data_IF_316490219100
#
_entry.id   IF_316490219100
#
_cell.length_a   1.000
_cell.length_b   1.000
_cell.length_c   1.000
_cell.angle_alpha   90.00
_cell.angle_beta   90.00
_cell.angle_gamma   90.00
#
_symmetry.space_group_name_H-M   'P 1'
#
loop_
_entity.id
_entity.type
_entity.pdbx_description
1 polymer ?
#
# COMPACT_ATOMS: atom_id res chain seq x y z
N UNK A 1 41.54 16.20 -5.23
CA UNK A 1 40.40 16.34 -5.01
C UNK A 1 40.06 15.65 -4.43
N UNK A 2 39.75 16.06 -2.68
CA UNK A 2 39.70 15.25 -1.51
C UNK A 2 38.27 14.69 -1.62
N UNK A 3 38.29 13.00 -1.86
CA UNK A 3 37.36 12.17 -1.78
C UNK A 3 36.10 13.16 -0.35
N UNK A 4 34.91 13.81 -0.58
CA UNK A 4 34.34 13.82 1.04
C UNK A 4 33.96 12.58 1.46
N UNK A 5 34.00 12.59 2.27
CA UNK A 5 33.51 11.07 3.11
C UNK A 5 31.74 11.46 4.06
N UNK A 6 30.99 11.17 3.67
CA UNK A 6 29.44 11.26 3.69
C UNK A 6 29.52 10.81 5.54
N UNK A 7 29.98 9.65 5.84
CA UNK A 7 30.02 9.21 6.89
C UNK A 7 30.59 10.00 8.46
N UNK A 8 31.66 10.76 7.63
CA UNK A 8 32.09 11.98 8.84
C UNK A 8 31.33 12.93 8.83
N UNK A 9 30.86 13.63 7.71
CA UNK A 9 30.20 14.54 8.03
C UNK A 9 28.51 15.22 9.11
N UNK A 10 28.80 16.31 9.78
CA UNK A 10 27.78 16.09 10.75
C UNK A 10 26.09 16.12 9.60
N UNK A 11 25.21 15.65 10.53
CA UNK A 11 23.63 15.70 9.77
C UNK A 11 23.26 16.69 8.85
N UNK A 12 23.25 17.78 9.62
CA UNK A 12 22.91 19.01 8.93
C UNK A 12 23.84 19.31 7.72
N UNK A 13 24.69 19.21 7.84
CA UNK A 13 25.85 19.76 6.19
C UNK A 13 25.43 18.49 5.19
N UNK A 14 25.59 17.06 5.84
CA UNK A 14 25.13 15.86 5.19
C UNK A 14 23.59 16.19 4.65
N UNK A 15 22.49 17.01 4.97
CA UNK A 15 21.49 17.07 4.52
C UNK A 15 21.37 17.76 3.69
N UNK A 16 22.00 19.48 3.77
CA UNK A 16 21.96 20.45 2.99
C UNK A 16 22.93 19.91 1.69
N UNK A 17 23.89 19.22 1.64
CA UNK A 17 24.27 18.04 0.44
C UNK A 17 24.07 17.05 -0.38
N UNK A 18 22.64 15.96 0.61
CA UNK A 18 21.89 15.50 -0.32
C UNK A 18 20.60 16.23 -0.91
N UNK A 19 20.34 17.50 -0.12
CA UNK A 19 19.29 18.41 -1.44
C UNK A 19 20.01 18.92 -2.46
N UNK A 20 21.38 19.73 -2.67
CA UNK A 20 22.27 19.95 -3.29
C UNK A 20 22.57 18.52 -5.23
N UNK A 21 22.76 17.00 -4.18
CA UNK A 21 22.75 16.23 -5.20
C UNK A 21 21.48 15.43 -5.26
N UNK A 22 20.34 16.01 -4.92
CA UNK A 22 19.23 15.30 -5.08
C UNK A 22 18.81 16.64 -6.62
N UNK A 23 19.41 17.89 -6.47
CA UNK A 23 18.47 19.10 -7.77
C UNK A 23 19.54 18.57 -8.58
N UNK A 24 20.74 18.41 -8.25
CA UNK A 24 21.33 17.73 -9.89
C UNK A 24 20.69 17.06 -10.94
N UNK A 25 20.37 16.11 -10.07
CA UNK A 25 19.41 14.84 -10.96
C UNK A 25 18.23 15.28 -11.79
N UNK A 26 17.54 16.64 -11.44
CA UNK A 26 16.66 17.70 -12.46
C UNK A 26 17.60 18.77 -13.27
N UNK A 27 18.69 19.12 -13.45
CA UNK A 27 19.81 19.36 -14.32
C UNK A 27 20.63 18.44 -15.27
N UNK A 28 20.20 17.15 -15.15
CA UNK A 28 21.02 16.05 -16.00
C UNK A 28 22.55 16.25 -15.51
N UNK A 29 22.84 16.78 -14.44
CA UNK A 29 24.28 16.96 -13.60
C UNK A 29 24.79 15.37 -13.24
N UNK A 30 25.66 15.23 -12.98
CA UNK A 30 26.43 14.31 -12.54
C UNK A 30 26.43 14.37 -11.04
N UNK A 31 25.53 13.19 -10.75
CA UNK A 31 25.67 13.45 -8.99
C UNK A 31 26.27 12.44 -8.20
N UNK A 32 26.18 12.66 -7.18
CA UNK A 32 26.56 11.91 -5.89
C UNK A 32 25.45 11.05 -5.02
N UNK A 33 25.21 9.57 -5.02
CA UNK A 33 24.09 9.19 -4.42
C UNK A 33 24.84 8.86 -2.95
N UNK A 34 26.22 8.92 -2.99
CA UNK A 34 26.86 8.78 -1.46
C UNK A 34 26.16 9.65 -0.04
N UNK A 35 25.55 10.80 -0.12
CA UNK A 35 25.73 11.59 0.35
C UNK A 35 23.81 11.46 1.10
N UNK A 36 22.96 11.09 0.14
CA UNK A 36 21.50 10.71 -0.10
C UNK A 36 21.52 9.11 1.15
N UNK A 37 22.18 8.65 0.16
CA UNK A 37 22.22 7.12 0.86
C UNK A 37 22.92 6.91 2.30
N UNK A 38 23.90 7.58 2.95
CA UNK A 38 24.03 7.84 4.20
C UNK A 38 23.38 8.58 5.16
N UNK A 39 22.20 9.51 4.75
CA UNK A 39 21.37 10.06 5.28
C UNK A 39 20.74 9.02 5.53
N UNK A 40 19.88 7.94 4.56
CA UNK A 40 18.88 7.35 4.96
C UNK A 40 19.60 5.89 5.91
N UNK A 41 20.86 6.01 5.06
CA UNK A 41 21.26 5.06 6.50
C UNK A 41 21.63 5.11 8.05
N UNK A 42 22.07 6.76 8.07
CA UNK A 42 21.96 6.87 9.75
C UNK A 42 20.12 7.44 10.21
N UNK A 43 19.33 7.38 9.34
CA UNK A 43 17.71 7.66 9.86
C UNK A 43 17.44 5.94 9.90
N UNK A 44 17.79 5.57 9.51
CA UNK A 44 17.04 3.82 9.25
C UNK A 44 17.70 2.78 9.85
N UNK A 45 19.07 3.04 9.73
CA UNK A 45 19.76 1.48 10.31
C UNK A 45 20.28 1.90 11.36
N UNK A 46 21.10 2.89 12.05
CA UNK A 46 21.75 3.66 13.04
C UNK A 46 20.21 4.46 13.66
N UNK A 47 19.35 4.21 13.64
CA UNK A 47 18.22 5.19 14.09
C UNK A 47 18.56 6.32 15.23
N UNK A 48 19.26 7.50 14.20
CA UNK A 48 19.24 9.02 14.40
C UNK A 48 18.02 9.53 14.09
N UNK A 49 17.81 10.18 15.64
CA UNK A 49 15.91 10.73 15.48
C UNK A 49 16.53 12.03 14.47
N UNK A 50 18.11 13.39 14.58
CA UNK A 50 18.41 14.65 13.84
C UNK A 50 18.07 13.99 12.19
N UNK A 51 19.04 12.68 11.80
CA UNK A 51 18.71 12.32 10.31
C UNK A 51 17.38 11.73 9.84
N UNK A 52 16.64 11.44 10.39
CA UNK A 52 15.35 10.95 10.49
C UNK A 52 14.30 12.11 10.42
N UNK A 53 14.41 13.32 10.88
CA UNK A 53 14.17 14.75 10.59
C UNK A 53 14.39 15.37 9.46
N UNK A 54 15.71 15.17 8.96
CA UNK A 54 16.76 15.74 7.92
C UNK A 54 15.59 14.91 6.91
N UNK A 55 15.76 13.38 6.99
CA UNK A 55 15.19 12.83 5.69
C UNK A 55 13.63 12.91 5.15
N UNK A 56 12.74 13.31 6.03
CA UNK A 56 11.57 13.72 6.50
C UNK A 56 11.36 14.56 5.51
N UNK A 57 12.33 15.71 5.94
CA UNK A 57 12.33 17.17 5.52
C UNK A 57 12.69 17.06 3.67
N UNK A 58 13.65 16.67 3.47
CA UNK A 58 14.47 16.09 2.05
C UNK A 58 13.29 15.37 0.87
N UNK A 59 12.82 14.29 1.48
CA UNK A 59 11.65 13.80 0.92
C UNK A 59 10.68 13.89 0.84
N UNK A 60 9.72 14.71 1.76
CA UNK A 60 8.55 14.65 2.09
C UNK A 60 7.61 15.04 0.31
N UNK A 61 8.06 16.09 -0.28
CA UNK A 61 7.97 16.65 -1.35
C UNK A 61 7.78 15.75 -2.59
N UNK A 62 8.98 14.42 -2.49
CA UNK A 62 9.10 13.89 -3.43
C UNK A 62 8.45 12.72 -2.99
N UNK A 63 7.88 12.66 -1.73
CA UNK A 63 6.30 11.29 -1.64
C UNK A 63 5.48 11.47 -2.04
N UNK A 64 5.13 12.77 -1.84
CA UNK A 64 3.51 13.61 -1.80
C UNK A 64 3.63 13.94 -3.61
N UNK A 65 4.15 13.46 -4.67
CA UNK A 65 3.93 14.01 -5.72
C UNK A 65 3.84 12.28 -5.91
N UNK A 66 4.58 11.08 -5.34
CA UNK A 66 3.95 10.17 -5.92
C UNK A 66 2.62 9.61 -5.42
N UNK A 67 2.62 9.69 -4.34
CA UNK A 67 1.05 9.92 -3.13
C UNK A 67 0.15 10.27 -4.40
N UNK A 68 0.13 11.53 -4.97
CA UNK A 68 -1.04 12.29 -5.97
C UNK A 68 -1.23 11.46 -7.07
N UNK A 69 -0.10 10.81 -8.00
CA UNK A 69 -0.06 10.23 -8.98
C UNK A 69 -0.58 8.33 -8.66
N UNK A 70 -0.97 8.19 -7.67
CA UNK A 70 -1.06 6.42 -7.35
C UNK A 70 -2.62 6.44 -8.02
N UNK A 71 -3.11 5.39 -8.14
CA UNK A 71 -4.30 4.88 -8.76
C UNK A 71 -4.72 5.34 -7.03
N UNK A 72 -6.87 5.71 -6.98
CA UNK A 72 -7.06 5.85 -5.96
C UNK A 72 -6.77 6.48 -4.75
N UNK A 73 -5.68 7.89 -5.16
CA UNK A 73 -5.97 9.01 -4.24
C UNK A 73 -7.14 9.77 -4.45
N UNK A 74 -7.75 10.03 -5.02
CA UNK A 74 -8.73 10.65 -5.06
C UNK A 74 -10.14 10.34 -4.50
N UNK A 75 -10.02 9.07 -4.11
CA UNK A 75 -11.08 8.60 -3.29
C UNK A 75 -10.36 8.18 -1.88
N UNK A 76 -9.16 8.49 -1.24
CA UNK A 76 -8.91 9.01 -0.02
C UNK A 76 -9.42 10.04 0.97
N UNK A 77 -9.80 9.79 2.12
CA UNK A 77 -10.29 10.47 2.87
C UNK A 77 -9.40 11.49 3.68
N UNK A 78 -7.78 10.55 4.04
CA UNK A 78 -6.80 11.10 4.51
C UNK A 78 -6.16 12.29 3.77
N UNK A 79 -5.88 13.54 4.61
CA UNK A 79 -5.03 14.64 4.49
C UNK A 79 -3.82 14.05 3.68
N UNK A 80 -3.09 14.97 2.79
CA UNK A 80 -1.60 14.56 2.19
C UNK A 80 -0.57 14.15 3.37
N UNK A 81 -1.17 15.37 4.04
CA UNK A 81 0.25 15.20 5.73
C UNK A 81 0.21 13.91 6.31
N UNK A 82 -0.79 13.34 7.04
CA UNK A 82 -1.49 11.62 6.91
C UNK A 82 -0.92 10.54 6.40
N UNK A 83 -1.04 10.90 5.32
CA UNK A 83 -0.89 9.98 3.52
C UNK A 83 0.90 9.80 3.46
N UNK A 84 1.75 11.34 3.40
CA UNK A 84 3.18 11.44 3.82
C UNK A 84 3.93 10.26 4.97
N UNK A 85 2.81 10.63 6.09
CA UNK A 85 3.33 10.14 7.66
C UNK A 85 3.06 8.68 7.25
N UNK A 86 1.88 8.26 7.33
CA UNK A 86 2.10 6.63 7.04
C UNK A 86 2.91 6.08 6.13
N UNK A 87 3.35 6.31 5.17
CA UNK A 87 4.26 6.09 4.35
C UNK A 87 5.51 5.72 4.37
N UNK A 88 6.05 7.34 5.58
CA UNK A 88 7.40 7.22 6.05
C UNK A 88 6.98 5.94 7.35
N UNK A 89 6.42 6.07 8.11
CA UNK A 89 5.55 5.05 9.37
C UNK A 89 6.18 3.68 8.21
N UNK A 90 5.36 3.14 7.66
CA UNK A 90 5.63 1.65 7.01
C UNK A 90 7.00 1.35 6.89
N UNK A 91 7.77 2.83 6.27
CA UNK A 91 9.56 2.41 5.93
C UNK A 91 10.21 2.16 7.08
N UNK A 92 9.96 2.92 7.78
CA UNK A 92 10.81 3.03 8.99
C UNK A 92 10.23 1.43 9.36
N UNK A 93 9.33 0.98 10.17
CA UNK A 93 8.91 -0.22 10.48
C UNK A 93 9.69 -1.26 9.70
N UNK A 94 9.48 -1.29 8.11
CA UNK A 94 10.03 -2.18 7.76
C UNK A 94 11.71 -2.38 7.36
N UNK A 95 12.46 -1.28 8.16
CA UNK A 95 13.76 -1.32 8.47
C UNK A 95 14.06 -1.90 10.24
N UNK A 96 12.66 -1.85 10.64
CA UNK A 96 12.81 -2.33 12.42
C UNK A 96 14.20 -3.14 12.88
N UNK A 97 14.58 -4.06 11.59
CA UNK A 97 15.69 -5.04 11.66
C UNK A 97 16.82 -4.22 11.01
N UNK A 98 18.15 -4.09 11.43
CA UNK A 98 19.22 -3.78 10.58
C UNK A 98 19.43 -4.15 9.52
N UNK A 99 19.67 -5.86 9.48
CA UNK A 99 19.97 -6.15 8.57
C UNK A 99 19.00 -5.92 7.25
N UNK A 100 17.63 -5.17 7.52
CA UNK A 100 16.97 -5.27 6.20
C UNK A 100 17.31 -4.44 5.51
N UNK A 101 17.97 -3.42 6.35
CA UNK A 101 18.99 -2.23 5.31
C UNK A 101 19.90 -2.84 4.84
N UNK A 102 20.83 -3.35 5.00
CA UNK A 102 21.52 -4.08 4.11
C UNK A 102 21.31 -4.77 3.24
N UNK A 103 20.19 -4.83 2.87
CA UNK A 103 19.60 -5.81 1.41
C UNK A 103 19.64 -4.79 0.12
N UNK A 104 19.64 -3.27 0.60
CA UNK A 104 19.64 -2.50 -0.48
C UNK A 104 20.83 -1.60 -0.75
N UNK A 105 21.35 -2.12 -1.55
CA UNK A 105 23.22 -1.58 -1.97
C UNK A 105 22.94 -0.25 -2.47
N UNK A 106 21.84 0.27 -2.80
CA UNK A 106 21.88 1.56 -3.22
C UNK A 106 20.60 3.06 -3.00
N UNK A 107 21.22 3.88 -2.77
CA UNK A 107 20.04 4.78 -3.09
C UNK A 107 18.58 4.74 -3.72
N UNK A 108 18.97 4.24 -5.40
CA UNK A 108 17.24 4.64 -6.32
C UNK A 108 17.01 3.06 -5.48
N UNK A 109 17.27 1.89 -4.85
CA UNK A 109 16.80 0.45 -4.27
C UNK A 109 15.65 1.09 -3.23
N UNK A 110 15.59 1.87 -2.19
CA UNK A 110 15.79 2.69 -0.98
C UNK A 110 14.45 3.23 -1.89
N UNK A 111 14.66 4.26 -2.60
CA UNK A 111 13.49 5.43 -2.61
C UNK A 111 12.27 4.41 -3.53
N UNK A 112 12.52 3.60 -4.54
CA UNK A 112 12.06 2.37 -4.77
C UNK A 112 11.07 1.79 -3.61
N UNK A 113 11.35 1.52 -2.63
CA UNK A 113 10.59 0.47 -1.85
C UNK A 113 9.97 1.67 -1.19
N UNK A 114 10.31 2.53 -0.74
CA UNK A 114 9.53 3.82 -0.48
C UNK A 114 8.42 4.40 -0.88
N UNK A 115 8.85 4.26 -1.90
CA UNK A 115 7.33 4.28 -3.54
C UNK A 115 6.74 3.51 -3.38
N UNK A 116 7.00 2.28 -2.94
CA UNK A 116 6.24 1.08 -2.91
C UNK A 116 5.52 0.96 -1.63
N UNK A 117 6.00 2.02 -0.41
CA UNK A 117 5.35 1.77 0.99
C UNK A 117 3.49 2.74 0.16
N UNK A 118 4.32 3.81 -0.25
CA UNK A 118 3.49 4.94 -0.53
C UNK A 118 2.06 4.22 -1.28
N UNK A 119 2.13 3.45 -2.59
CA UNK A 119 1.13 2.86 -3.34
C UNK A 119 0.77 2.36 -2.28
N UNK A 120 1.02 1.54 -1.22
CA UNK A 120 0.38 0.20 -0.16
C UNK A 120 -0.31 0.94 1.01
N UNK A 121 0.11 2.19 1.20
CA UNK A 121 -0.64 3.45 2.18
C UNK A 121 -1.86 3.16 1.55
N UNK A 122 -1.90 3.68 0.19
CA UNK A 122 -3.16 4.00 -0.20
C UNK A 122 -4.48 2.69 -0.51
N UNK A 123 -3.50 1.64 -1.16
CA UNK A 123 -4.09 0.58 -1.45
C UNK A 123 -4.90 -0.23 0.12
N UNK A 124 -3.80 -0.22 1.20
CA UNK A 124 -4.14 -0.98 2.69
C UNK A 124 -5.35 0.37 2.83
N UNK A 125 -5.36 1.32 2.66
CA UNK A 125 -6.63 2.21 3.15
C UNK A 125 -7.99 2.24 2.59
N UNK A 126 -7.88 2.07 1.07
CA UNK A 126 -8.79 1.44 0.19
C UNK A 126 -9.43 0.36 1.04
N UNK A 127 -8.73 -0.73 1.22
CA UNK A 127 -9.38 -1.92 1.81
C UNK A 127 -9.94 -2.26 2.92
N UNK A 128 -9.54 -0.84 3.72
CA UNK A 128 -10.04 -0.84 5.05
C UNK A 128 -11.01 -0.16 5.15
N UNK A 129 -11.41 0.81 3.97
CA UNK A 129 -12.64 1.61 4.25
C UNK A 129 -13.66 0.92 3.21
N UNK A 130 -13.20 -0.06 2.13
CA UNK A 130 -14.36 -0.95 1.40
C UNK A 130 -14.20 -1.87 2.40
N UNK A 131 -14.00 -2.48 3.19
CA UNK A 131 -13.88 -3.40 4.29
C UNK A 131 -15.55 -2.85 5.42
N UNK A 132 -14.75 -1.19 5.66
CA UNK A 132 -15.79 -0.82 6.69
C UNK A 132 -16.92 -0.65 6.40
N UNK A 133 -16.90 -0.21 5.05
CA UNK A 133 -18.49 -0.07 3.98
C UNK A 133 -19.02 -1.14 3.90
N UNK A 134 -18.74 -2.41 3.74
CA UNK A 134 -19.50 -3.77 3.58
C UNK A 134 -20.01 -4.25 4.47
N UNK A 135 -19.19 -3.99 5.98
CA UNK A 135 -19.63 -4.60 7.32
C UNK A 135 -20.57 -3.55 7.83
N UNK A 136 -20.59 -2.17 7.77
CA UNK A 136 -21.82 -1.52 7.84
C UNK A 136 -22.86 -1.53 7.16
N UNK A 137 -22.66 -1.96 5.72
CA UNK A 137 -24.00 -2.55 4.97
C UNK A 137 -24.45 -4.22 5.42
N UNK A 138 -23.80 -4.66 5.60
CA UNK A 138 -24.11 -6.03 6.42
C UNK A 138 -24.92 -5.93 7.78
N UNK A 139 -24.35 -4.81 8.32
CA UNK A 139 -25.12 -4.63 9.65
C UNK A 139 -26.20 -3.91 9.45
N UNK A 140 -26.68 -2.80 8.51
CA UNK A 140 -27.56 -1.97 8.39
C UNK A 140 -28.19 -3.05 7.95
N UNK A 141 -28.05 -3.79 6.42
CA UNK A 141 -28.99 -4.80 5.65
C UNK A 141 -29.41 -5.70 7.30
N UNK A 142 -28.90 -5.93 8.19
CA UNK A 142 -29.13 -6.90 9.14
C UNK A 142 -30.15 -6.16 9.77
N UNK A 143 -29.95 -4.60 10.16
CA UNK A 143 -31.07 -4.14 10.82
C UNK A 143 -31.90 -3.40 9.96
N UNK A 144 -32.30 -3.30 9.09
CA UNK A 144 -32.94 -2.77 8.08
C UNK A 144 -34.14 -3.81 7.65
N UNK A 145 -33.67 -5.31 7.53
CA UNK A 145 -34.55 -6.54 7.38
C UNK A 145 -34.89 -6.93 8.39
N UNK A 146 -34.63 -6.22 9.38
CA UNK A 146 -35.13 -6.74 11.09
C UNK A 146 -36.38 -5.61 11.35
N UNK A 147 -36.51 -4.66 10.64
CA UNK A 147 -37.69 -3.50 10.81
C UNK A 147 -38.58 -2.80 9.55
N UNK A 148 -38.77 -3.17 8.85
CA UNK A 148 -39.67 -2.41 7.97
C UNK A 148 -39.59 -2.79 6.67
N UNK A 149 -40.76 -2.49 5.86
CA UNK A 149 -42.43 -2.85 4.97
C UNK A 149 -41.49 -2.42 2.81
N UNK A 150 -42.10 -3.41 2.36
CA UNK A 150 -41.24 -4.43 1.50
C UNK A 150 -40.34 -2.94 0.06
N UNK A 151 -41.30 -2.22 -0.38
CA UNK A 151 -42.02 -1.46 -1.50
C UNK A 151 -40.55 -1.14 -1.74
N UNK A 152 -39.41 0.20 -0.74
CA UNK A 152 -38.01 0.81 -1.21
C UNK A 152 -37.05 -0.30 -1.43
N UNK A 153 -37.31 -1.02 -0.52
CA UNK A 153 -36.01 -1.96 -0.62
C UNK A 153 -35.35 -2.64 -1.93
N UNK A 154 -36.44 -2.81 -2.84
CA UNK A 154 -36.57 -4.21 -3.59
C UNK A 154 -35.38 -3.70 -4.62
N UNK A 155 -35.29 -2.10 -5.37
CA UNK A 155 -34.28 -2.07 -6.55
C UNK A 155 -32.61 -1.82 -5.99
N UNK A 156 -32.90 -1.23 -4.68
CA UNK A 156 -30.96 -0.95 -4.41
C UNK A 156 -30.47 -2.63 -3.73
N UNK A 157 -31.74 -3.70 -3.30
CA UNK A 157 -31.14 -4.73 -2.63
C UNK A 157 -30.83 -5.65 -3.48
N UNK A 158 -31.89 -5.70 -5.01
CA UNK A 158 -31.43 -6.14 -5.65
C UNK A 158 -30.13 -6.71 -6.37
N UNK A 159 -29.92 -5.28 -6.83
CA UNK A 159 -28.29 -4.43 -7.28
C UNK A 159 -27.06 -5.43 -6.60
N UNK A 160 -27.43 -5.30 -5.39
CA UNK A 160 -26.28 -5.87 -4.64
C UNK A 160 -26.50 -7.29 -4.15
N UNK A 161 -27.24 -7.79 -4.00
CA UNK A 161 -27.77 -9.04 -4.22
C UNK A 161 -27.51 -9.91 -5.54
N UNK A 162 -27.79 -8.95 -7.12
CA UNK A 162 -27.26 -9.79 -7.99
C UNK A 162 -26.06 -9.48 -8.32
N UNK A 163 -25.46 -8.60 -7.80
CA UNK A 163 -23.22 -8.43 -7.49
C UNK A 163 -23.22 -9.27 -7.02
N UNK A 164 -23.39 -9.82 -6.13
CA UNK A 164 -22.86 -10.98 -4.55
C UNK A 164 -22.98 -12.18 -5.30
N UNK A 165 -24.14 -12.48 -5.91
CA UNK A 165 -24.50 -13.87 -6.32
C UNK A 165 -23.76 -13.90 -7.68
N UNK A 166 -23.43 -12.68 -8.48
CA UNK A 166 -22.50 -13.21 -9.79
C UNK A 166 -20.97 -13.32 -8.85
N UNK A 167 -20.43 -12.59 -7.82
CA UNK A 167 -19.20 -12.86 -7.74
C UNK A 167 -19.45 -14.39 -7.17
N UNK A 168 -19.68 -15.24 -5.95
CA UNK A 168 -20.23 -16.02 -6.23
C UNK A 168 -20.55 -16.89 -6.99
N UNK A 169 -20.81 -16.80 -8.17
CA UNK A 169 -20.95 -17.70 -9.39
C UNK A 169 -19.72 -17.53 -10.15
N UNK A 170 -18.75 -16.88 -9.71
CA UNK A 170 -17.54 -16.64 -10.69
C UNK A 170 -16.44 -17.48 -9.76
N UNK A 171 -16.82 -18.06 -8.44
CA UNK A 171 -15.88 -18.95 -7.63
C UNK A 171 -16.34 -20.31 -7.75
N UNK A 172 -15.00 -20.74 -8.14
CA UNK A 172 -15.01 -22.51 -8.35
C UNK A 172 -14.97 -23.36 -7.43
N UNK A 173 -14.65 -22.38 -5.92
CA UNK A 173 -14.77 -23.69 -5.04
C UNK A 173 -14.29 -22.70 -3.56
N UNK A 174 -14.23 -24.09 -2.33
CA UNK A 174 -14.31 -23.19 -1.37
C UNK A 174 -12.75 -22.51 -0.54
N UNK A 175 -12.07 -23.20 -1.40
CA UNK A 175 -10.74 -22.31 -1.94
C UNK A 175 -10.37 -20.89 -2.28
N UNK A 176 -11.17 -20.51 -3.32
CA UNK A 176 -11.66 -19.31 -3.97
C UNK A 176 -12.33 -18.91 -3.28
N UNK A 177 -13.42 -19.04 -2.66
CA UNK A 177 -14.27 -18.49 -1.79
C UNK A 177 -13.70 -18.12 -0.79
N UNK A 178 -12.76 -18.91 0.42
CA UNK A 178 -12.24 -18.46 1.47
C UNK A 178 -11.14 -17.31 1.34
N UNK A 179 -10.41 -17.61 0.04
CA UNK A 179 -9.47 -16.03 -0.18
C UNK A 179 -10.24 -14.90 -0.41
N UNK A 180 -11.29 -15.03 -1.28
CA UNK A 180 -12.00 -13.97 -1.78
C UNK A 180 -12.63 -13.21 -0.43
N UNK A 181 -13.44 -13.84 0.51
CA UNK A 181 -13.51 -13.67 1.98
C UNK A 181 -13.12 -12.76 2.65
N UNK A 182 -11.71 -13.61 2.58
CA UNK A 182 -10.26 -13.21 3.41
C UNK A 182 -9.25 -12.33 3.26
N UNK A 183 -9.53 -11.68 2.02
CA UNK A 183 -8.72 -11.21 1.37
C UNK A 183 -9.75 -9.45 1.09
N UNK A 184 -10.71 -9.49 0.68
CA UNK A 184 -11.60 -8.34 0.11
C UNK A 184 -12.49 -8.04 1.80
N UNK A 185 -13.25 -9.17 2.13
CA UNK A 185 -13.75 -9.13 3.03
C UNK A 185 -13.38 -8.95 4.69
N UNK A 186 -12.13 -9.71 4.91
CA UNK A 186 -11.15 -9.45 6.24
C UNK A 186 -10.04 -8.82 5.95
N UNK A 187 -9.96 -8.15 4.93
CA UNK A 187 -8.53 -7.39 4.82
C UNK A 187 -7.12 -8.13 5.19
N UNK A 188 -7.27 -9.82 5.27
CA UNK A 188 -5.74 -10.28 5.47
C UNK A 188 -4.88 -10.55 3.94
N UNK A 189 -3.43 -10.24 5.16
CA UNK A 189 -2.20 -10.25 4.19
C UNK A 189 -2.38 -11.85 3.45
N UNK A 190 -1.44 -12.16 2.47
CA UNK A 190 -1.14 -12.92 1.78
C UNK A 190 -0.83 -14.31 2.79
N UNK A 191 0.07 -14.00 3.62
CA UNK A 191 1.11 -14.21 4.66
C UNK A 191 -0.18 -14.64 5.74
N UNK A 192 -1.25 -13.87 6.32
CA UNK A 192 -2.36 -14.31 7.25
C UNK A 192 -3.07 -15.54 6.36
N UNK A 193 -3.37 -15.12 5.44
CA UNK A 193 -4.60 -15.79 4.96
C UNK A 193 -3.86 -17.54 4.77
N UNK A 194 -2.38 -17.60 4.43
CA UNK A 194 -2.04 -18.82 4.73
C UNK A 194 -1.66 -19.59 5.62
N UNK A 195 -1.45 -18.79 6.76
CA UNK A 195 -1.38 -19.07 8.31
C UNK A 195 -2.79 -19.45 8.65
N UNK A 196 -4.18 -18.87 8.14
CA UNK A 196 -5.14 -19.31 8.72
C UNK A 196 -5.83 -20.56 8.00
N UNK A 197 -5.73 -20.46 7.12
CA UNK A 197 -6.20 -21.47 5.71
C UNK A 197 -4.77 -22.42 5.00
N UNK A 198 -4.15 -22.94 6.07
CA UNK A 198 -3.01 -24.02 5.72
C UNK A 198 -3.47 -25.02 5.15
N UNK A 199 -4.72 -25.16 5.19
CA UNK A 199 -5.36 -26.64 5.14
C UNK A 199 -5.88 -26.24 3.16
N UNK A 200 -6.13 -25.20 2.99
CA UNK A 200 -6.62 -24.82 1.47
C UNK A 200 -5.32 -24.32 0.92
N UNK A 201 -4.63 -23.55 1.54
CA UNK A 201 -3.47 -22.82 0.79
C UNK A 201 -1.94 -23.65 0.99
N UNK A 202 -1.62 -24.56 0.93
CA UNK A 202 -0.31 -25.45 1.48
C UNK A 202 0.92 -24.61 1.29
N UNK A 203 1.02 -23.58 0.31
CA UNK A 203 2.09 -22.71 0.45
C UNK A 203 1.53 -21.11 -0.01
N UNK A 204 2.47 -20.61 0.23
CA UNK A 204 1.58 -18.79 0.17
C UNK A 204 1.97 -18.43 -1.56
N UNK A 205 2.67 -19.26 -1.85
CA UNK A 205 2.52 -18.94 -4.01
C UNK A 205 1.24 -19.27 -3.95
N UNK A 206 0.50 -20.48 -3.52
CA UNK A 206 -0.57 -21.07 -3.52
C UNK A 206 -2.01 -19.82 -3.36
N UNK A 207 -1.81 -18.90 -2.41
CA UNK A 207 -2.26 -17.93 -2.30
C UNK A 207 -2.56 -16.34 -3.30
N UNK A 208 -0.85 -16.46 -3.75
CA UNK A 208 -0.77 -15.60 -4.79
C UNK A 208 -1.40 -16.39 -6.21
N UNK A 209 -1.64 -17.38 -6.66
CA UNK A 209 -1.91 -18.36 -7.85
C UNK A 209 -3.32 -18.01 -7.51
N UNK A 210 -3.57 -18.75 -6.82
CA UNK A 210 -5.71 -18.05 -6.46
C UNK A 210 -6.03 -16.89 -7.00
N UNK A 211 -5.59 -16.19 -6.20
CA UNK A 211 -5.76 -14.55 -6.40
C UNK A 211 -5.80 -14.39 -7.93
N UNK A 212 -4.70 -14.77 -8.32
CA UNK A 212 -4.25 -14.21 -9.94
C UNK A 212 -5.57 -14.41 -10.63
N UNK A 213 -5.90 -16.12 -10.83
CA UNK A 213 -6.71 -16.83 -11.18
C UNK A 213 -8.08 -16.19 -11.26
N UNK A 214 -8.76 -15.50 -9.64
CA UNK A 214 -9.74 -14.99 -9.52
C UNK A 214 -10.23 -13.83 -10.40
N UNK A 215 -8.78 -13.04 -10.30
CA UNK A 215 -8.51 -11.66 -10.75
C UNK A 215 -8.66 -11.58 -12.09
N UNK A 216 -8.13 -12.55 -13.13
CA UNK A 216 -8.27 -12.70 -14.51
C UNK A 216 -9.74 -13.48 -15.12
N UNK A 217 -10.27 -13.82 -13.97
CA UNK A 217 -11.57 -14.48 -14.38
C UNK A 217 -12.73 -13.24 -14.08
N UNK A 218 -12.33 -12.20 -13.12
CA UNK A 218 -13.03 -11.09 -13.09
C UNK A 218 -12.86 -10.38 -14.01
N UNK A 219 -11.91 -10.11 -15.10
CA UNK A 219 -11.59 -9.20 -15.68
C UNK A 219 -12.07 -9.33 -17.37
N UNK A 220 -12.15 -10.98 -17.00
CA UNK A 220 -12.74 -11.69 -18.50
C UNK A 220 -14.22 -11.78 -18.30
N UNK A 221 -14.81 -11.35 -17.36
CA UNK A 221 -16.32 -11.20 -17.33
C UNK A 221 -16.94 -9.82 -17.87
N UNK A 222 -17.40 -9.78 -18.97
CA UNK A 222 -17.93 -8.14 -19.56
C UNK A 222 -19.09 -8.21 -18.30
N UNK A 223 -19.39 -8.40 -17.96
CA UNK A 223 -20.74 -7.88 -16.94
C UNK A 223 -20.12 -7.39 -15.19
N UNK A 224 -18.64 -7.34 -15.36
CA UNK A 224 -18.47 -6.66 -14.31
C UNK A 224 -17.83 -5.87 -14.79
N UNK A 225 -17.26 -5.82 -15.87
CA UNK A 225 -16.97 -4.52 -16.41
C UNK A 225 -17.80 -2.76 -15.73
N UNK A 226 -19.02 -3.30 -16.19
CA UNK A 226 -19.41 -2.70 -16.20
C UNK A 226 -19.89 -1.76 -14.40
N UNK A 227 -19.49 -2.80 -13.69
CA UNK A 227 -19.63 -1.85 -12.18
C UNK A 227 -18.30 -1.02 -11.82
N UNK A 228 -17.62 -1.15 -12.67
CA UNK A 228 -15.99 -0.57 -12.25
C UNK A 228 -15.89 1.15 -13.10
N UNK A 229 -17.00 1.54 -13.97
CA UNK A 229 -17.01 2.22 -14.63
C UNK A 229 -18.16 3.89 -14.37
N UNK A 230 -18.30 3.58 -13.76
CA UNK A 230 -18.93 4.43 -12.20
C UNK A 230 -18.78 5.22 -11.33
#
# INVERSE_FOLDING_TARGET
MISLQPELMDVDVLSTTCQEESSKFFRDEERDDRFCYELFRRALKLRNQHAWGALWNNYRNLVSGWLRKSSGFDSMTLTMDELITLSFERFWYAMSDPASFDRFASLPSLLQYLRTCCASTITDHLRRHTRERFLTDIDDAYYLASNEKPEHQLIEHEEQQRFWRKIQGLLNDDQEEALIQSYFLLGLKPRQIHKKYSHLFPDIQDVYRVKRNIMNRFRRDNDLKDFWQT
#
